data_IF_939683968646
#
_entry.id   IF_939683968646
#
_cell.length_a   1.000
_cell.length_b   1.000
_cell.length_c   1.000
_cell.angle_alpha   90.00
_cell.angle_beta   90.00
_cell.angle_gamma   90.00
#
_symmetry.space_group_name_H-M   'P 1'
#
loop_
_entity.id
_entity.type
_entity.pdbx_description
1 polymer ?
#
# COMPACT_ATOMS: atom_id res chain seq x y z
N UNK A 1 -5.53 -7.80 -11.09
CA UNK A 1 -6.85 -7.64 -11.24
C UNK A 1 -7.42 -6.24 -11.42
N UNK A 2 -6.07 -4.91 -11.28
CA UNK A 2 -6.89 -3.36 -11.43
C UNK A 2 -7.37 -3.10 -12.44
N UNK A 3 -6.58 -3.95 -13.76
CA UNK A 3 -6.99 -3.56 -15.27
C UNK A 3 -8.39 -3.62 -15.06
N UNK A 4 -9.14 -5.13 -14.92
CA UNK A 4 -10.42 -5.23 -15.73
C UNK A 4 -11.36 -4.62 -15.03
N UNK A 5 -11.02 -4.02 -13.90
CA UNK A 5 -11.81 -3.07 -13.05
C UNK A 5 -12.46 -1.39 -13.35
N UNK A 6 -10.99 -0.92 -13.86
CA UNK A 6 -10.69 0.07 -14.52
C UNK A 6 -11.52 -0.25 -16.00
N UNK A 7 -10.83 -1.00 -16.96
CA UNK A 7 -11.60 -1.41 -18.36
C UNK A 7 -13.28 -1.27 -17.95
N UNK A 8 -13.82 -1.91 -17.34
CA UNK A 8 -15.72 -1.84 -17.37
C UNK A 8 -15.81 -1.34 -16.80
N UNK A 9 -14.96 0.28 -16.29
CA UNK A 9 -15.15 1.74 -15.84
C UNK A 9 -15.33 2.61 -16.99
N UNK A 10 -13.91 2.42 -17.33
CA UNK A 10 -13.83 2.95 -18.89
C UNK A 10 -15.20 2.82 -19.71
N UNK A 11 -15.51 1.39 -20.10
CA UNK A 11 -16.11 0.93 -20.80
C UNK A 11 -18.26 1.63 -20.62
N UNK A 12 -18.17 1.35 -19.59
CA UNK A 12 -19.36 2.15 -18.66
C UNK A 12 -19.56 3.81 -18.79
N UNK A 13 -18.31 4.42 -18.82
CA UNK A 13 -18.08 6.02 -18.65
C UNK A 13 -18.47 6.38 -20.41
N UNK A 14 -17.63 5.27 -21.35
CA UNK A 14 -17.88 5.96 -22.40
C UNK A 14 -19.80 5.44 -22.83
N UNK A 15 -19.80 4.04 -22.91
CA UNK A 15 -21.39 4.03 -22.91
C UNK A 15 -22.27 4.91 -22.41
N UNK A 16 -22.41 5.31 -21.07
CA UNK A 16 -22.91 6.76 -20.26
C UNK A 16 -23.23 8.05 -20.87
N UNK A 17 -21.40 8.62 -21.65
CA UNK A 17 -21.06 9.48 -22.24
C UNK A 17 -22.30 9.42 -23.74
N UNK A 18 -22.34 8.56 -24.41
CA UNK A 18 -22.63 8.53 -25.75
C UNK A 18 -24.35 8.70 -25.64
N UNK A 19 -24.97 7.94 -24.59
CA UNK A 19 -25.98 7.78 -24.14
C UNK A 19 -26.70 9.46 -23.74
N UNK A 20 -25.85 10.31 -23.02
CA UNK A 20 -26.09 11.49 -22.91
C UNK A 20 -26.09 12.49 -24.01
N UNK A 21 -24.82 12.41 -25.07
CA UNK A 21 -24.77 12.70 -26.17
C UNK A 21 -25.87 12.29 -27.18
N UNK A 22 -26.17 11.16 -27.15
CA UNK A 22 -27.65 11.16 -28.40
C UNK A 22 -29.15 11.64 -27.96
N UNK A 23 -28.94 11.34 -26.71
CA UNK A 23 -30.08 12.80 -26.46
C UNK A 23 -30.06 13.52 -26.59
N UNK A 24 -29.01 14.77 -26.61
CA UNK A 24 -28.68 16.47 -27.16
C UNK A 24 -29.12 16.20 -28.90
N UNK A 25 -28.60 15.34 -29.73
CA UNK A 25 -27.88 15.23 -31.06
C UNK A 25 -28.90 14.95 -31.87
N UNK A 26 -29.72 14.06 -31.51
CA UNK A 26 -30.75 13.43 -32.53
C UNK A 26 -30.05 12.81 -33.41
N UNK A 27 -28.96 12.34 -33.85
CA UNK A 27 -28.28 11.60 -34.42
C UNK A 27 -27.60 10.18 -34.03
N UNK A 28 -28.35 9.20 -34.45
CA UNK A 28 -27.96 7.85 -33.70
C UNK A 28 -26.90 7.40 -34.04
N UNK A 29 -25.68 7.72 -34.02
CA UNK A 29 -24.57 7.07 -34.12
C UNK A 29 -24.04 5.94 -33.43
N UNK A 30 -23.73 4.68 -33.21
CA UNK A 30 -23.48 3.71 -32.57
C UNK A 30 -21.86 4.08 -32.03
N UNK A 31 -21.98 4.22 -30.53
CA UNK A 31 -21.15 4.45 -29.54
C UNK A 31 -20.09 3.29 -29.79
N UNK A 32 -18.71 4.32 -30.13
CA UNK A 32 -17.44 3.65 -30.25
C UNK A 32 -16.58 2.81 -29.49
N UNK A 33 -15.58 2.18 -29.28
CA UNK A 33 -14.87 1.17 -28.09
C UNK A 33 -13.67 1.80 -28.91
N UNK A 34 -12.87 3.12 -28.59
CA UNK A 34 -11.22 3.15 -29.12
C UNK A 34 -10.52 1.97 -28.31
N UNK A 35 -10.95 1.31 -27.34
CA UNK A 35 -10.08 0.96 -25.73
C UNK A 35 -9.87 -0.78 -26.61
N UNK A 36 -10.67 -1.12 -27.72
CA UNK A 36 -10.77 -2.57 -27.80
C UNK A 36 -11.00 -3.07 -29.51
N UNK A 37 -9.39 -3.58 -29.78
CA UNK A 37 -9.16 -3.88 -31.17
C UNK A 37 -10.54 -4.11 -31.96
N UNK A 38 -10.36 -3.41 -33.40
CA UNK A 38 -11.06 -3.34 -34.33
C UNK A 38 -11.54 -5.37 -34.46
N UNK A 39 -12.46 -5.29 -34.90
CA UNK A 39 -12.68 -6.43 -35.46
C UNK A 39 -12.98 -7.52 -34.37
N UNK A 40 -12.94 -7.30 -33.03
CA UNK A 40 -13.54 -8.01 -31.94
C UNK A 40 -15.12 -8.06 -32.07
N UNK A 41 -15.54 -9.31 -32.09
CA UNK A 41 -16.82 -9.48 -31.87
C UNK A 41 -16.84 -10.45 -30.74
N UNK A 42 -17.61 -10.29 -29.71
CA UNK A 42 -18.40 -10.60 -28.50
C UNK A 42 -19.39 -11.69 -28.69
N UNK A 43 -18.46 -13.13 -28.24
CA UNK A 43 -19.63 -14.34 -28.46
C UNK A 43 -20.04 -14.28 -26.96
N UNK A 44 -21.57 -14.14 -27.24
CA UNK A 44 -22.43 -13.77 -25.90
C UNK A 44 -22.57 -14.75 -24.79
N UNK A 45 -21.51 -15.70 -24.58
CA UNK A 45 -21.22 -16.86 -23.81
C UNK A 45 -20.62 -16.44 -22.94
N UNK A 46 -19.22 -15.24 -22.66
CA UNK A 46 -18.23 -15.05 -22.03
C UNK A 46 -18.61 -14.43 -20.77
N UNK A 47 -19.75 -13.87 -20.59
CA UNK A 47 -19.90 -12.98 -19.47
C UNK A 47 -20.67 -13.27 -18.51
N UNK A 48 -21.29 -14.62 -18.42
CA UNK A 48 -22.47 -15.36 -17.93
C UNK A 48 -21.92 -15.44 -16.38
N UNK A 49 -21.58 -14.08 -15.40
CA UNK A 49 -21.18 -14.42 -14.23
C UNK A 49 -22.09 -13.55 -13.57
N UNK A 50 -23.47 -13.79 -12.63
CA UNK A 50 -24.50 -13.27 -11.62
C UNK A 50 -25.33 -12.68 -12.17
N UNK A 51 -26.87 -12.68 -11.67
CA UNK A 51 -27.38 -11.98 -12.04
C UNK A 51 -27.83 -11.13 -11.27
N UNK A 52 -28.28 -9.63 -11.58
CA UNK A 52 -29.87 -8.86 -11.23
C UNK A 52 -29.43 -7.53 -11.53
N UNK A 53 -28.32 -6.90 -11.39
CA UNK A 53 -27.78 -5.48 -11.41
C UNK A 53 -27.05 -5.52 -12.95
N UNK A 54 -26.16 -6.57 -13.31
CA UNK A 54 -25.48 -6.51 -14.87
C UNK A 54 -26.21 -6.33 -16.11
N UNK A 55 -27.16 -7.27 -15.91
CA UNK A 55 -28.26 -6.74 -17.20
C UNK A 55 -28.26 -5.57 -17.85
N UNK A 56 -28.71 -4.76 -16.87
CA UNK A 56 -29.24 -3.20 -18.00
C UNK A 56 -27.28 -2.59 -18.24
N UNK A 57 -26.24 -2.78 -17.28
CA UNK A 57 -24.46 -2.44 -17.45
C UNK A 57 -24.44 -3.43 -19.26
N UNK A 58 -24.71 -4.57 -18.84
CA UNK A 58 -24.88 -5.65 -20.34
C UNK A 58 -24.98 -5.01 -21.25
N UNK A 59 -26.43 -4.96 -21.62
CA UNK A 59 -26.99 -4.27 -22.61
C UNK A 59 -26.52 -2.94 -23.15
N UNK A 60 -25.60 -1.95 -22.81
CA UNK A 60 -25.56 -0.30 -22.97
C UNK A 60 -23.89 -1.59 -23.30
N UNK A 61 -22.86 -1.76 -22.32
CA UNK A 61 -21.76 -2.65 -23.51
C UNK A 61 -21.73 -3.52 -24.39
N UNK A 62 -22.56 -4.07 -24.71
CA UNK A 62 -22.93 -4.52 -26.03
C UNK A 62 -23.21 -3.37 -27.24
N UNK A 63 -23.96 -2.42 -26.98
CA UNK A 63 -23.99 -1.53 -28.57
C UNK A 63 -22.62 -0.90 -28.49
N UNK A 64 -21.17 -0.50 -27.97
CA UNK A 64 -20.16 0.06 -28.21
C UNK A 64 -19.79 -0.75 -29.40
N UNK A 65 -19.06 -0.02 -30.23
CA UNK A 65 -18.25 -0.28 -31.49
C UNK A 65 -16.95 -0.21 -31.44
N UNK A 66 -16.20 -1.73 -31.30
CA UNK A 66 -14.89 -1.83 -31.51
C UNK A 66 -13.98 -0.87 -32.63
N UNK A 67 -13.11 0.04 -31.99
CA UNK A 67 -12.74 1.33 -33.00
C UNK A 67 -11.26 0.45 -33.27
N UNK A 68 -10.97 0.27 -32.26
CA UNK A 68 -9.28 0.21 -32.11
C UNK A 68 -8.22 1.74 -32.01
N UNK A 69 -8.36 2.52 -31.27
CA UNK A 69 -7.75 4.14 -31.70
C UNK A 69 -6.91 4.35 -30.59
N UNK A 70 -5.90 4.28 -30.29
CA UNK A 70 -5.09 4.15 -29.36
C UNK A 70 -4.68 5.70 -28.62
N UNK A 71 -4.99 6.62 -29.67
CA UNK A 71 -5.01 8.18 -29.19
C UNK A 71 -6.57 8.62 -28.74
N UNK A 72 -7.48 7.90 -28.98
CA UNK A 72 -8.96 8.41 -28.37
C UNK A 72 -9.33 7.32 -27.19
N UNK A 73 -8.53 6.04 -27.23
CA UNK A 73 -8.45 5.34 -25.64
C UNK A 73 -7.58 5.95 -25.05
N UNK A 74 -6.50 6.38 -25.02
CA UNK A 74 -5.84 7.39 -24.26
C UNK A 74 -6.48 8.61 -23.75
N UNK A 75 -6.87 9.72 -24.12
CA UNK A 75 -7.99 10.87 -24.15
C UNK A 75 -9.06 9.78 -23.39
N UNK A 76 -9.79 9.12 -24.02
CA UNK A 76 -10.56 8.27 -22.86
C UNK A 76 -10.17 8.34 -20.89
N UNK A 77 -9.33 7.56 -21.33
CA UNK A 77 -8.43 7.06 -19.82
C UNK A 77 -7.91 8.11 -19.20
N UNK A 78 -7.74 9.43 -19.92
CA UNK A 78 -7.26 10.25 -19.07
C UNK A 78 -8.97 11.28 -18.54
N UNK A 79 -10.03 11.33 -19.50
CA UNK A 79 -11.13 11.43 -19.11
C UNK A 79 -11.69 10.83 -17.60
N UNK A 80 -11.66 9.45 -17.34
CA UNK A 80 -11.71 8.80 -16.46
C UNK A 80 -10.97 9.10 -15.36
N UNK A 81 -9.59 9.14 -15.26
CA UNK A 81 -8.48 9.91 -14.30
C UNK A 81 -8.93 11.10 -14.00
N UNK A 82 -9.56 11.76 -14.59
CA UNK A 82 -9.96 13.22 -14.19
C UNK A 82 -11.46 13.40 -13.67
N UNK A 83 -12.09 12.49 -13.76
CA UNK A 83 -13.25 12.12 -13.20
C UNK A 83 -13.22 13.33 -12.14
N UNK A 84 -13.96 14.06 -11.60
CA UNK A 84 -14.15 14.47 -10.28
C UNK A 84 -13.53 15.32 -9.49
N UNK A 85 -12.52 15.86 -10.57
CA UNK A 85 -11.45 17.00 -10.26
C UNK A 85 -12.21 18.30 -10.16
N UNK A 86 -13.83 18.79 -10.35
CA UNK A 86 -14.42 19.55 -9.89
C UNK A 86 -13.89 20.06 -8.34
N UNK A 87 -13.78 18.34 -7.74
CA UNK A 87 -14.31 18.70 -6.35
C UNK A 87 -12.85 19.08 -5.59
N UNK A 88 -11.85 19.21 -6.19
CA UNK A 88 -10.25 19.32 -6.09
C UNK A 88 -10.00 20.73 -5.15
N UNK A 89 -10.10 20.01 -3.74
CA UNK A 89 -9.67 21.04 -2.73
C UNK A 89 -8.34 22.39 -3.04
N UNK A 90 -7.18 21.59 -3.69
CA UNK A 90 -6.13 22.31 -4.11
C UNK A 90 -6.01 23.12 -5.19
N UNK A 91 -4.95 23.88 -5.31
CA UNK A 91 -4.77 24.79 -6.68
C UNK A 91 -4.55 23.52 -7.49
N UNK A 92 -4.25 22.75 -7.55
CA UNK A 92 -4.07 21.40 -8.88
C UNK A 92 -4.48 20.07 -8.34
N UNK A 93 -5.10 19.42 -8.80
CA UNK A 93 -5.19 18.04 -8.55
C UNK A 93 -4.70 17.58 -10.20
N UNK A 94 -3.97 16.24 -9.61
CA UNK A 94 -3.57 15.75 -11.24
C UNK A 94 -4.27 14.48 -11.41
N UNK A 95 -5.25 13.48 -10.57
CA UNK A 95 -5.86 12.24 -10.44
C UNK A 95 -7.04 12.78 -9.99
N UNK A 96 -8.78 13.20 -10.63
CA UNK A 96 -9.65 13.19 -9.83
C UNK A 96 -9.64 14.79 -9.00
N UNK A 97 -10.29 14.40 -7.59
CA UNK A 97 -9.65 15.53 -6.22
C UNK A 97 -8.15 15.44 -5.53
N UNK A 98 -7.93 14.55 -6.25
CA UNK A 98 -6.78 14.15 -5.41
C UNK A 98 -5.55 15.26 -5.58
N UNK A 99 -4.55 15.68 -4.71
CA UNK A 99 -3.25 16.24 -4.46
C UNK A 99 -2.05 15.36 -4.71
N UNK A 100 -1.35 15.50 -5.83
CA UNK A 100 -0.18 14.69 -6.06
C UNK A 100 1.07 15.71 -6.08
N UNK A 101 2.46 15.79 -5.24
CA UNK A 101 3.38 16.57 -5.30
C UNK A 101 4.26 15.90 -6.67
N UNK A 102 5.37 17.54 -6.89
CA UNK A 102 5.83 17.16 -8.02
C UNK A 102 6.48 15.53 -7.58
N UNK A 103 6.83 14.71 -8.58
CA UNK A 103 7.40 13.84 -8.22
C UNK A 103 8.84 14.12 -8.58
N UNK A 104 9.37 13.17 -7.57
CA UNK A 104 10.84 13.12 -7.06
C UNK A 104 11.44 11.61 -7.34
N UNK A 105 12.94 11.49 -7.87
CA UNK A 105 13.28 10.09 -7.43
C UNK A 105 13.32 9.11 -8.51
N UNK A 106 13.71 8.13 -7.83
CA UNK A 106 13.53 6.98 -9.15
C UNK A 106 12.31 6.18 -8.61
N UNK A 107 11.66 5.39 -9.57
CA UNK A 107 10.25 4.65 -9.09
C UNK A 107 9.99 3.26 -9.97
N UNK A 108 9.90 2.27 -9.29
CA UNK A 108 9.34 1.12 -9.55
C UNK A 108 7.88 0.86 -9.89
N UNK A 109 7.63 0.61 -10.87
CA UNK A 109 6.34 0.16 -11.50
C UNK A 109 6.73 -0.99 -11.53
N UNK A 110 5.38 -1.91 -10.68
CA UNK A 110 4.89 -3.01 -10.60
C UNK A 110 3.66 -3.54 -10.85
N UNK A 111 3.17 -4.76 -10.51
CA UNK A 111 2.11 -5.11 -10.83
C UNK A 111 1.63 -4.75 -12.10
N UNK A 112 0.62 -4.11 -12.60
CA UNK A 112 -0.19 -4.05 -13.82
C UNK A 112 0.77 -3.06 -14.94
N UNK A 113 2.01 -2.58 -14.37
CA UNK A 113 2.72 -1.35 -14.93
C UNK A 113 3.52 -2.65 -16.00
N UNK A 114 4.21 -3.91 -14.81
CA UNK A 114 5.00 -4.51 -14.96
C UNK A 114 4.65 -5.46 -15.87
N UNK A 115 3.29 -6.09 -15.90
CA UNK A 115 2.97 -7.22 -16.88
C UNK A 115 2.47 -6.65 -18.00
N UNK A 116 2.06 -5.32 -18.25
CA UNK A 116 1.84 -4.53 -19.77
C UNK A 116 3.17 -4.16 -20.23
N UNK A 117 3.64 -3.86 -19.86
CA UNK A 117 5.22 -3.77 -20.12
C UNK A 117 5.75 -4.97 -20.13
N UNK A 118 5.87 -6.19 -19.88
CA UNK A 118 6.49 -7.40 -20.28
C UNK A 118 5.85 -7.74 -21.48
N UNK A 119 4.30 -7.62 -21.96
CA UNK A 119 3.90 -7.77 -22.70
C UNK A 119 4.44 -7.74 -24.17
N UNK A 120 4.68 -6.61 -24.07
CA UNK A 120 5.11 -5.71 -25.33
C UNK A 120 6.99 -5.83 -25.10
N UNK A 121 7.74 -6.41 -24.67
CA UNK A 121 8.58 -7.25 -24.23
C UNK A 121 9.92 -5.93 -23.81
N UNK A 122 9.46 -5.38 -23.36
CA UNK A 122 10.06 -3.86 -22.29
C UNK A 122 10.50 -3.86 -21.81
N UNK A 123 10.65 -4.79 -20.47
CA UNK A 123 10.95 -4.99 -19.21
C UNK A 123 12.75 -5.36 -19.45
N UNK A 124 13.39 -4.88 -18.31
CA UNK A 124 12.75 -3.51 -17.26
C UNK A 124 13.68 -1.96 -17.90
N UNK A 125 13.53 -2.02 -19.00
CA UNK A 125 14.17 -0.85 -19.61
C UNK A 125 13.60 0.41 -20.69
N UNK A 126 12.57 -0.12 -20.83
CA UNK A 126 11.60 0.25 -21.87
C UNK A 126 11.22 1.61 -21.34
N UNK A 127 11.17 2.73 -22.28
CA UNK A 127 10.32 3.87 -21.97
C UNK A 127 8.85 4.13 -21.88
N UNK A 128 8.43 5.13 -22.08
CA UNK A 128 7.01 5.22 -21.67
C UNK A 128 7.06 5.73 -23.11
N UNK A 129 7.39 5.99 -24.08
CA UNK A 129 7.33 6.05 -25.32
C UNK A 129 7.65 4.80 -25.81
N UNK A 130 8.02 4.03 -25.70
CA UNK A 130 7.64 2.50 -26.39
C UNK A 130 6.66 2.06 -25.82
N UNK A 131 6.44 1.88 -24.56
CA UNK A 131 5.16 1.72 -24.61
C UNK A 131 3.82 2.13 -25.20
N UNK A 132 3.56 3.36 -25.44
CA UNK A 132 2.76 4.22 -26.27
C UNK A 132 3.33 3.72 -27.80
N UNK A 133 3.93 3.76 -27.93
CA UNK A 133 4.03 3.23 -29.92
C UNK A 133 3.83 1.71 -29.85
N UNK A 134 4.43 0.95 -28.84
CA UNK A 134 3.84 -0.71 -28.71
C UNK A 134 2.22 -0.59 -28.39
N UNK A 135 1.86 -0.15 -27.74
CA UNK A 135 0.29 0.07 -27.17
C UNK A 135 -0.50 0.85 -28.55
N UNK A 136 -0.31 2.02 -29.29
CA UNK A 136 -0.37 2.39 -30.63
C UNK A 136 -0.79 1.21 -31.71
N UNK A 137 0.90 0.47 -32.02
CA UNK A 137 0.20 -0.82 -32.70
C UNK A 137 -0.26 -1.95 -32.66
N UNK A 138 -0.37 -2.31 -31.36
CA UNK A 138 -1.26 -2.91 -30.70
C UNK A 138 -2.85 -2.65 -31.01
N UNK A 139 -3.45 -1.97 -30.09
CA UNK A 139 -4.91 -0.92 -30.44
C UNK A 139 -5.32 -1.24 -32.34
N UNK A 140 -4.22 -0.42 -33.05
CA UNK A 140 -4.70 -0.16 -34.39
C UNK A 140 -4.63 -2.10 -35.02
N UNK A 141 -4.20 -2.71 -34.77
CA UNK A 141 -4.30 -4.23 -35.33
C UNK A 141 -5.90 -4.41 -35.47
N UNK A 142 -5.65 -5.75 -36.50
CA UNK A 142 -7.17 -6.39 -36.71
C UNK A 142 -7.21 -7.36 -35.50
N UNK A 143 -8.22 -7.56 -34.74
CA UNK A 143 -8.54 -8.55 -33.40
C UNK A 143 -8.16 -9.73 -34.11
N UNK A 144 -8.20 -10.69 -35.41
CA UNK A 144 -8.10 -11.74 -36.18
C UNK A 144 -6.37 -12.01 -36.04
N UNK A 145 -5.62 -10.99 -36.34
CA UNK A 145 -4.06 -11.24 -36.24
C UNK A 145 -3.33 -10.72 -35.29
N UNK A 146 -4.35 -10.28 -33.98
CA UNK A 146 -3.59 -10.26 -32.22
C UNK A 146 -4.09 -11.94 -31.97
N UNK A 147 -4.90 -12.41 -32.08
CA UNK A 147 -5.25 -13.60 -32.21
C UNK A 147 -4.57 -14.75 -32.24
N UNK A 148 -4.19 -14.40 -33.88
CA UNK A 148 -3.04 -15.49 -34.44
C UNK A 148 -1.42 -15.31 -33.38
N UNK A 149 -1.19 -13.70 -33.72
CA UNK A 149 0.18 -13.94 -32.72
C UNK A 149 0.09 -14.32 -31.50
N UNK A 150 -0.68 -13.86 -30.40
CA UNK A 150 -0.99 -14.46 -29.00
C UNK A 150 -1.95 -15.73 -28.88
N UNK A 151 -2.24 -16.11 -29.43
CA UNK A 151 -2.86 -17.60 -29.53
C UNK A 151 -2.68 -18.33 -28.13
N UNK A 152 -1.26 -18.42 -27.13
CA UNK A 152 -1.37 -19.01 -25.90
C UNK A 152 -2.17 -17.76 -25.17
N UNK A 153 -2.34 -16.72 -25.15
CA UNK A 153 -3.51 -15.94 -24.00
C UNK A 153 -4.78 -16.14 -24.35
N UNK A 154 -5.57 -16.16 -23.25
CA UNK A 154 -6.83 -16.10 -23.07
C UNK A 154 -7.08 -14.94 -23.28
N UNK A 155 -8.49 -14.47 -24.30
CA UNK A 155 -9.20 -13.51 -25.18
C UNK A 155 -9.29 -12.29 -23.75
N UNK A 156 -9.71 -12.56 -22.84
CA UNK A 156 -10.69 -11.56 -21.89
C UNK A 156 -8.79 -10.60 -21.49
N UNK A 157 -7.65 -11.28 -21.52
CA UNK A 157 -6.33 -10.84 -20.90
C UNK A 157 -5.87 -9.92 -22.24
N UNK A 158 -6.17 -10.76 -23.20
CA UNK A 158 -5.32 -9.97 -24.60
C UNK A 158 -6.53 -8.56 -25.14
N UNK A 159 -7.78 -8.57 -24.78
CA UNK A 159 -8.44 -7.41 -24.55
C UNK A 159 -8.19 -5.96 -24.08
N UNK A 160 -7.37 -6.45 -22.91
CA UNK A 160 -7.04 -5.67 -21.67
C UNK A 160 -5.60 -4.56 -22.44
N UNK A 161 -4.80 -4.95 -23.26
CA UNK A 161 -3.51 -4.50 -23.12
C UNK A 161 -3.64 -3.63 -24.25
N UNK A 162 -4.70 -3.21 -24.86
CA UNK A 162 -4.99 -1.60 -25.61
C UNK A 162 -5.49 -0.69 -24.28
N UNK A 163 -6.21 -1.20 -23.86
CA UNK A 163 -6.68 -0.08 -22.47
C UNK A 163 -5.76 -0.05 -21.84
N UNK A 164 -4.93 -0.96 -21.44
CA UNK A 164 -3.95 -0.59 -20.53
C UNK A 164 -2.34 -0.05 -20.81
N UNK A 165 -2.23 -0.18 -22.00
CA UNK A 165 -1.24 1.00 -22.42
C UNK A 165 -1.60 2.29 -22.93
N UNK A 166 -2.50 2.67 -22.80
CA UNK A 166 -3.21 3.86 -23.10
C UNK A 166 -3.52 4.23 -21.80
N UNK A 167 -3.95 3.38 -20.83
CA UNK A 167 -4.19 3.88 -19.47
C UNK A 167 -2.99 4.51 -18.71
N UNK A 168 -1.74 4.12 -18.94
CA UNK A 168 -0.36 3.94 -18.22
C UNK A 168 0.26 4.87 -18.94
N UNK A 169 -0.10 5.31 -20.54
CA UNK A 169 0.64 6.71 -20.91
C UNK A 169 -0.64 7.67 -20.16
N UNK A 170 -1.58 7.45 -20.22
CA UNK A 170 -2.30 9.04 -19.83
C UNK A 170 -2.10 9.17 -18.61
N UNK A 171 -2.15 7.79 -17.36
CA UNK A 171 -1.58 8.53 -16.09
C UNK A 171 -0.07 8.92 -15.54
N UNK A 172 0.79 8.71 -16.39
CA UNK A 172 2.06 8.93 -16.09
C UNK A 172 2.69 9.99 -16.63
N UNK A 173 2.68 9.63 -17.67
CA UNK A 173 2.28 11.06 -19.06
C UNK A 173 1.75 12.20 -18.77
N UNK A 174 0.41 12.26 -18.90
CA UNK A 174 -0.83 13.43 -18.78
C UNK A 174 -1.10 14.12 -18.17
N UNK A 175 -1.55 13.05 -16.79
CA UNK A 175 -1.95 13.15 -15.68
C UNK A 175 -0.82 13.72 -14.29
N UNK A 176 0.49 12.57 -14.39
CA UNK A 176 1.14 13.19 -13.46
C UNK A 176 3.04 13.94 -14.04
N UNK A 177 2.88 14.32 -15.55
CA UNK A 177 3.76 14.80 -15.81
C UNK A 177 5.44 14.26 -16.10
N UNK A 178 5.67 12.94 -15.98
CA UNK A 178 6.30 12.09 -16.57
C UNK A 178 6.76 12.22 -17.97
N UNK A 179 7.85 12.92 -18.54
CA UNK A 179 8.59 12.70 -19.49
C UNK A 179 8.41 11.00 -20.66
N UNK A 180 7.80 11.66 -21.69
CA UNK A 180 8.20 9.66 -22.54
C UNK A 180 9.44 9.46 -22.58
N UNK A 181 10.67 9.71 -22.29
CA UNK A 181 11.60 9.54 -22.17
C UNK A 181 12.46 9.49 -21.00
N UNK A 182 11.72 10.11 -19.72
CA UNK A 182 12.11 9.77 -18.66
C UNK A 182 12.88 8.06 -17.90
N UNK A 183 13.95 8.58 -17.64
CA UNK A 183 14.84 6.77 -16.97
C UNK A 183 14.07 7.07 -15.69
N UNK A 184 13.35 7.24 -14.99
CA UNK A 184 13.33 7.39 -13.49
C UNK A 184 12.30 6.24 -13.37
N UNK A 185 11.53 5.84 -14.13
CA UNK A 185 10.73 4.73 -13.97
C UNK A 185 11.37 3.20 -14.67
N UNK A 186 11.20 2.23 -14.06
CA UNK A 186 11.36 0.83 -14.29
C UNK A 186 10.43 -0.05 -13.76
N UNK A 187 10.12 -0.88 -15.04
CA UNK A 187 9.07 -2.14 -14.44
C UNK A 187 10.17 -3.05 -13.69
N UNK A 188 9.32 -3.91 -12.59
CA UNK A 188 9.65 -4.77 -12.25
C UNK A 188 8.84 -5.40 -10.97
N UNK A 189 8.46 -6.81 -11.13
CA UNK A 189 7.58 -7.34 -10.52
C UNK A 189 8.42 -8.33 -8.93
N UNK A 190 9.89 -8.04 -9.17
CA UNK A 190 10.71 -8.87 -7.89
C UNK A 190 11.90 -8.35 -7.79
N UNK A 191 12.61 -8.21 -6.67
CA UNK A 191 14.47 -7.77 -6.88
C UNK A 191 14.92 -8.79 -5.82
N UNK A 192 15.74 -9.51 -7.15
CA UNK A 192 16.56 -10.75 -6.13
C UNK A 192 15.76 -11.80 -5.66
N UNK A 193 14.66 -12.03 -6.27
CA UNK A 193 13.83 -13.39 -6.27
C UNK A 193 12.90 -13.06 -5.16
N UNK A 194 12.40 -11.67 -4.89
CA UNK A 194 11.76 -11.50 -4.01
C UNK A 194 10.41 -10.49 -4.40
N UNK A 195 9.21 -11.00 -4.70
CA UNK A 195 8.42 -10.25 -4.94
C UNK A 195 7.97 -9.30 -4.33
N UNK A 196 7.88 -7.95 -5.04
CA UNK A 196 7.44 -6.24 -4.87
C UNK A 196 6.14 -6.10 -4.63
N UNK A 197 5.38 -6.43 -3.58
CA UNK A 197 4.11 -6.19 -3.14
C UNK A 197 3.88 -5.87 -1.97
N UNK A 198 2.51 -5.25 -1.96
CA UNK A 198 2.49 -4.52 -0.43
C UNK A 198 2.46 -5.57 0.72
N UNK A 199 1.48 -6.50 1.07
CA UNK A 199 1.42 -8.26 1.11
C UNK A 199 2.88 -8.17 2.14
N UNK A 200 4.24 -8.08 1.51
CA UNK A 200 5.46 -8.41 2.27
C UNK A 200 5.79 -6.95 2.83
N UNK A 201 5.23 -6.10 2.75
CA UNK A 201 5.30 -4.85 3.72
C UNK A 201 4.59 -5.11 4.36
N UNK A 202 3.44 -5.35 4.71
CA UNK A 202 2.41 -5.92 5.62
C UNK A 202 3.06 -6.91 6.74
N UNK A 203 3.80 -8.04 6.22
CA UNK A 203 4.24 -8.51 6.35
C UNK A 203 5.24 -8.26 7.12
N UNK A 204 5.87 -7.96 6.87
CA UNK A 204 7.83 -6.92 7.38
C UNK A 204 6.91 -6.17 8.64
N UNK A 205 5.90 -5.64 8.92
CA UNK A 205 5.46 -4.60 9.80
C UNK A 205 4.85 -4.90 10.82
N UNK A 206 4.04 -6.31 10.69
CA UNK A 206 3.30 -7.00 11.42
C UNK A 206 4.40 -7.74 12.25
N UNK A 207 5.77 -8.43 11.29
CA UNK A 207 6.56 -9.29 12.35
C UNK A 207 7.36 -8.05 13.26
N UNK A 208 8.07 -6.89 12.20
CA UNK A 208 7.94 -5.92 13.67
C UNK A 208 8.02 -5.45 14.55
N UNK A 209 6.18 -5.34 14.66
CA UNK A 209 5.45 -4.54 16.06
C UNK A 209 5.65 -6.04 16.79
N UNK A 210 5.59 -7.05 16.21
CA UNK A 210 5.57 -8.50 16.93
C UNK A 210 6.90 -8.45 17.75
N UNK A 211 7.95 -8.28 17.09
CA UNK A 211 9.23 -7.96 17.95
C UNK A 211 9.97 -7.17 18.94
N UNK A 212 8.89 -5.90 18.69
CA UNK A 212 9.31 -4.56 19.50
C UNK A 212 7.85 -5.25 20.87
N UNK A 213 7.16 -5.67 20.64
CA UNK A 213 6.35 -6.08 21.60
C UNK A 213 6.91 -7.31 22.49
N UNK A 214 7.49 -8.13 21.98
CA UNK A 214 8.35 -9.27 22.52
C UNK A 214 9.56 -8.90 23.57
N UNK A 215 10.16 -7.76 22.67
CA UNK A 215 11.33 -6.83 23.24
C UNK A 215 10.89 -6.04 24.87
N UNK A 216 10.20 -5.78 24.45
CA UNK A 216 9.48 -4.73 25.84
C UNK A 216 9.13 -5.53 26.99
N UNK A 217 7.92 -6.93 26.19
CA UNK A 217 7.92 -7.68 27.92
C UNK A 217 8.92 -8.43 28.61
N UNK A 218 10.04 -9.12 27.41
CA UNK A 218 11.35 -9.31 28.12
C UNK A 218 11.32 -8.20 29.37
N UNK A 219 12.07 -7.11 28.69
CA UNK A 219 12.41 -6.06 29.58
C UNK A 219 11.72 -5.82 30.91
N UNK A 220 10.31 -5.68 30.96
CA UNK A 220 9.67 -5.26 31.80
C UNK A 220 9.71 -6.82 32.74
N UNK A 221 9.79 -8.10 32.00
CA UNK A 221 9.24 -9.26 33.22
C UNK A 221 11.19 -8.92 34.10
N UNK A 222 12.34 -8.87 33.37
CA UNK A 222 13.84 -8.31 33.68
C UNK A 222 13.76 -7.31 35.02
N UNK A 223 13.18 -6.09 34.65
CA UNK A 223 12.68 -5.35 35.54
C UNK A 223 11.99 -5.66 37.01
N UNK A 224 10.86 -6.04 36.83
CA UNK A 224 10.15 -6.84 37.94
C UNK A 224 11.02 -7.57 38.76
N UNK A 225 11.55 -8.92 38.00
CA UNK A 225 12.43 -9.64 38.86
C UNK A 225 13.57 -8.79 39.17
N UNK A 226 14.32 -7.87 38.79
CA UNK A 226 15.35 -7.35 40.09
C UNK A 226 14.61 -6.65 41.46
N UNK A 227 13.57 -6.33 41.01
CA UNK A 227 12.90 -4.94 41.95
C UNK A 227 12.77 -5.38 42.73
N UNK A 228 12.06 -7.13 42.31
CA UNK A 228 11.25 -8.28 44.18
C UNK A 228 12.66 -8.58 44.36
N UNK A 229 13.86 -9.12 44.00
CA UNK A 229 14.66 -9.60 44.26
C UNK A 229 15.82 -8.25 45.35
N UNK A 230 15.60 -7.07 44.68
CA UNK A 230 15.94 -5.64 45.43
C UNK A 230 15.60 -5.68 47.01
N UNK A 231 13.84 -5.39 46.98
CA UNK A 231 13.37 -5.51 47.94
C UNK A 231 13.85 -6.51 48.86
N UNK A 232 13.87 -7.91 48.84
CA UNK A 232 13.67 -8.87 49.69
C UNK A 232 15.18 -8.71 50.53
N UNK A 233 16.36 -8.35 49.58
CA UNK A 233 17.38 -8.35 50.19
C UNK A 233 17.61 -7.09 51.15
N UNK A 234 16.97 -5.83 50.84
CA UNK A 234 16.59 -4.70 51.81
C UNK A 234 16.48 -4.77 53.15
N UNK A 235 14.78 -6.03 52.72
CA UNK A 235 13.91 -6.31 54.36
C UNK A 235 14.99 -7.36 54.70
N UNK A 236 15.62 -7.89 54.38
CA UNK A 236 17.07 -8.98 55.26
C UNK A 236 17.81 -7.96 55.84
N UNK A 237 18.37 -6.82 55.19
CA UNK A 237 19.38 -5.85 55.42
C UNK A 237 19.21 -5.40 56.91
N UNK A 238 17.97 -4.68 56.42
CA UNK A 238 17.45 -4.12 57.76
C UNK A 238 16.86 -5.10 59.07
N UNK A 239 16.54 -6.18 58.60
CA UNK A 239 16.11 -7.35 60.13
C UNK A 239 17.59 -7.47 60.63
N UNK A 240 18.32 -7.61 59.89
CA UNK A 240 19.93 -7.60 60.49
C UNK A 240 20.18 -6.90 61.26
N UNK A 241 20.53 -5.25 60.68
CA UNK A 241 20.33 -4.39 61.33
C UNK A 241 20.13 -4.30 62.71
N UNK A 242 18.23 -4.38 62.48
CA UNK A 242 17.34 -4.61 63.81
C UNK A 242 17.70 -5.29 65.18
N UNK A 243 18.45 -6.58 64.48
CA UNK A 243 18.50 -7.69 65.26
C UNK A 243 20.04 -6.90 66.21
N UNK A 244 20.66 -6.73 65.06
CA UNK A 244 22.16 -6.35 65.83
C UNK A 244 22.27 -5.42 66.66
N UNK A 245 21.53 -4.45 66.48
CA UNK A 245 21.24 -3.07 67.52
C UNK A 245 20.37 -3.43 68.55
N UNK A 246 19.47 -4.41 68.71
CA UNK A 246 18.82 -5.18 69.66
C UNK A 246 19.99 -5.66 70.46
N UNK A 247 20.28 -7.34 69.90
CA UNK A 247 21.52 -7.57 70.68
C UNK A 247 22.35 -6.93 71.45
N UNK A 248 22.89 -5.38 70.64
CA UNK A 248 24.36 -4.68 70.84
C UNK A 248 23.42 -3.59 72.40
N UNK A 249 22.01 -2.97 72.45
CA UNK A 249 20.90 -2.63 73.11
C UNK A 249 21.00 -3.64 74.58
N UNK A 250 20.85 -5.07 73.95
CA UNK A 250 20.87 -5.76 75.43
C UNK A 250 22.58 -6.39 75.66
N UNK A 251 23.22 -6.70 74.98
CA UNK A 251 24.66 -6.59 75.88
C UNK A 251 25.37 -5.17 76.78
N UNK A 252 24.92 -4.16 76.14
CA UNK A 252 25.13 -2.51 76.64
C UNK A 252 24.02 -2.51 77.86
N UNK A 253 23.70 -2.34 78.88
CA UNK A 253 22.86 -2.42 79.72
C UNK A 253 23.14 -0.37 80.14
N UNK A 254 22.78 0.59 80.13
CA UNK A 254 22.95 1.98 80.29
C UNK A 254 23.93 1.91 82.03
N UNK A 255 25.16 1.88 82.21
CA UNK A 255 25.80 2.02 83.11
C UNK A 255 26.14 3.38 83.29
N UNK A 256 25.79 3.91 84.60
CA UNK A 256 25.92 5.44 84.63
C UNK A 256 27.37 5.39 85.43
N UNK A 257 28.34 6.08 84.77
CA UNK A 257 29.36 6.35 86.24
C UNK A 257 29.20 7.71 86.74
N UNK A 258 29.07 7.64 87.97
CA UNK A 258 28.49 8.28 89.14
C UNK A 258 29.79 8.98 90.09
N UNK A 259 30.58 10.09 90.26
CA UNK A 259 31.64 10.62 90.30
C UNK A 259 31.11 10.68 92.05
N UNK A 260 31.37 9.73 93.03
CA UNK A 260 31.83 10.03 94.43
C UNK A 260 32.87 11.09 94.85
N UNK A 261 32.25 12.17 95.19
CA UNK A 261 32.91 13.90 95.65
C UNK A 261 33.53 13.64 97.11
N UNK A 262 32.92 12.66 98.12
CA UNK A 262 33.15 12.50 99.41
C UNK A 262 34.44 11.13 99.55
N UNK A 263 34.24 10.21 98.25
CA UNK A 263 35.44 9.22 98.46
C UNK A 263 36.27 9.50 97.24
N UNK A 264 36.58 10.12 96.66
CA UNK A 264 37.32 10.78 95.85
C UNK A 264 37.69 9.15 94.16
N UNK A 265 36.56 9.15 94.22
CA UNK A 265 36.21 7.82 93.21
C UNK A 265 34.92 7.52 92.19
N UNK A 266 35.07 6.84 90.80
CA UNK A 266 34.08 6.57 89.82
C UNK A 266 33.40 5.33 90.50
N UNK A 267 31.76 5.19 90.48
CA UNK A 267 31.36 4.16 90.28
C UNK A 267 30.45 3.69 89.66
N UNK A 268 30.37 2.84 89.29
CA UNK A 268 29.54 2.25 88.31
C UNK A 268 28.60 1.78 88.18
N UNK A 269 27.29 2.21 87.90
CA UNK A 269 25.68 1.18 88.64
C UNK A 269 24.92 1.18 87.33
N UNK A 270 24.65 0.00 87.12
CA UNK A 270 23.97 -0.68 85.78
C UNK A 270 22.34 -0.15 86.55
N UNK A 271 21.67 0.85 85.22
CA UNK A 271 20.80 1.18 85.08
C UNK A 271 19.49 0.26 84.79
N UNK A 272 18.51 -0.49 85.46
CA UNK A 272 17.74 -1.17 85.09
C UNK A 272 16.37 -0.27 84.78
N UNK A 273 16.31 -0.25 83.46
CA UNK A 273 14.91 0.15 83.06
C UNK A 273 13.52 -1.09 83.34
#
# INVERSE_FOLDING_TARGET
MLNGRNFTLLLNFLALGSVNAATESGLRSKPMDPCTPKGYTQDMESWKLSPSSLAEKNKYLSTLHPSGNFSECRSASLMLLQNGKEKCSYQHCYIGSTFIPKLQGKFLATENFFYTSKFFGLVPKGFLYDLMVAGQQFCEEDWSKLKRKHHSLHEEDLLRYCFSSAYIVALLHDSLGIALDDERIRYANQVRDIPLDWALGAFILQTAADLDIEHSNWVAAIIRDYSSTFLVLLGFSLMLIFIVSYVSRRRNPQLKTIYDLEKGKYIVTRVNR
#
